data_IF_929719083224
#
_entry.id   IF_929719083224
#
_cell.length_a   1.000
_cell.length_b   1.000
_cell.length_c   1.000
_cell.angle_alpha   90.00
_cell.angle_beta   90.00
_cell.angle_gamma   90.00
#
_symmetry.space_group_name_H-M   'P 1'
#
loop_
_entity.id
_entity.type
_entity.pdbx_description
1 polymer ?
#
# COMPACT_ATOMS: atom_id res chain seq x y z
N UNK A 1 -10.25 -16.13 -3.47
CA UNK A 1 -9.06 -15.21 -4.02
C UNK A 1 -10.57 -13.81 -3.52
N UNK A 2 -10.42 -13.07 -2.62
CA UNK A 2 -11.00 -11.99 -1.98
C UNK A 2 -10.73 -10.90 -2.88
N UNK A 3 -11.84 -10.21 -3.45
CA UNK A 3 -11.45 -9.14 -4.19
C UNK A 3 -12.52 -8.11 -3.84
N UNK A 4 -11.58 -6.61 -4.07
CA UNK A 4 -12.43 -5.36 -3.26
C UNK A 4 -11.85 -4.23 -3.83
N UNK A 5 -12.68 -3.50 -4.71
CA UNK A 5 -12.61 -2.14 -5.02
C UNK A 5 -11.72 -1.20 -3.92
N UNK A 6 -11.07 -0.77 -4.25
CA UNK A 6 -10.52 0.68 -3.29
C UNK A 6 -9.34 1.49 -4.10
N UNK A 7 -9.30 2.54 -4.01
CA UNK A 7 -8.26 4.03 -4.17
C UNK A 7 -8.52 3.58 -5.97
N UNK A 8 -9.49 3.17 -6.65
CA UNK A 8 -9.19 3.46 -8.08
C UNK A 8 -9.19 1.97 -8.86
N UNK A 9 -8.77 1.29 -8.21
CA UNK A 9 -8.08 -0.26 -8.53
C UNK A 9 -9.24 -1.02 -8.18
N UNK A 10 -8.95 -2.38 -8.50
CA UNK A 10 -9.38 -3.44 -7.62
C UNK A 10 -8.38 -3.88 -7.30
N UNK A 11 -8.13 -4.28 -5.99
CA UNK A 11 -7.34 -5.31 -5.23
C UNK A 11 -7.82 -6.91 -4.85
N UNK A 12 -6.84 -7.33 -4.76
CA UNK A 12 -6.94 -8.95 -4.44
C UNK A 12 -5.77 -9.66 -3.73
N UNK A 13 -6.50 -10.45 -2.43
CA UNK A 13 -5.82 -11.38 -1.97
C UNK A 13 -5.75 -12.83 -2.15
N UNK A 14 -4.49 -12.75 -3.53
CA UNK A 14 -4.39 -14.03 -4.00
C UNK A 14 -4.03 -15.30 -3.16
N UNK A 15 -4.36 -16.65 -3.04
CA UNK A 15 -3.64 -17.45 -2.10
C UNK A 15 -3.15 -18.36 -2.94
N UNK A 16 -1.53 -18.42 -2.86
CA UNK A 16 -0.52 -19.07 -3.08
C UNK A 16 -0.33 -20.34 -1.94
N UNK A 17 -0.99 -21.44 -3.03
CA UNK A 17 -0.47 -22.54 -2.08
C UNK A 17 0.83 -23.84 -2.35
N UNK A 18 1.57 -23.86 -1.82
CA UNK A 18 2.33 -24.80 -1.95
C UNK A 18 2.70 -25.87 -1.42
N UNK A 19 2.21 -27.05 -2.46
CA UNK A 19 1.60 -28.11 -2.32
C UNK A 19 2.97 -29.14 -1.83
N UNK A 20 3.97 -28.85 -2.54
CA UNK A 20 4.94 -29.91 -3.12
C UNK A 20 6.26 -29.91 -1.78
N UNK A 21 6.40 -28.67 -1.06
CA UNK A 21 7.43 -28.14 -0.35
C UNK A 21 7.31 -28.38 0.97
N UNK A 22 5.78 -27.97 1.20
CA UNK A 22 5.63 -27.32 2.90
C UNK A 22 4.17 -27.19 2.66
N UNK A 23 3.52 -27.74 1.76
CA UNK A 23 2.24 -27.48 2.16
C UNK A 23 1.65 -26.75 3.02
N UNK A 24 1.50 -25.63 2.73
CA UNK A 24 1.76 -24.15 3.38
C UNK A 24 0.80 -23.16 2.03
N UNK A 25 -0.25 -22.41 2.94
CA UNK A 25 -1.15 -21.48 1.78
C UNK A 25 -0.59 -20.70 2.76
N UNK A 26 -0.30 -19.00 1.79
CA UNK A 26 -0.17 -17.62 1.88
C UNK A 26 -1.25 -16.90 1.38
N UNK A 27 -1.74 -15.43 1.79
CA UNK A 27 -2.26 -14.62 0.80
C UNK A 27 -0.65 -13.94 0.35
N UNK A 28 -0.94 -13.02 -0.72
CA UNK A 28 0.03 -12.37 -1.45
C UNK A 28 -1.35 -10.84 -2.03
N UNK A 29 -0.74 -9.90 -1.80
CA UNK A 29 -1.57 -9.18 -2.48
C UNK A 29 -1.43 -9.13 -4.14
N UNK A 30 -2.04 -8.46 -4.85
CA UNK A 30 -2.69 -8.29 -5.70
C UNK A 30 -3.33 -6.58 -6.37
N UNK A 31 -3.57 -6.31 -7.57
CA UNK A 31 -4.06 -5.09 -7.75
C UNK A 31 -4.21 -5.44 -9.60
N UNK A 32 -5.43 -4.55 -9.69
CA UNK A 32 -5.94 -4.95 -11.60
C UNK A 32 -6.88 -3.99 -11.49
N UNK A 33 -6.81 -2.83 -13.08
CA UNK A 33 -7.31 -1.73 -13.22
C UNK A 33 -8.65 -2.40 -13.71
N UNK A 34 -8.89 -3.51 -14.41
CA UNK A 34 -9.82 -3.86 -14.65
C UNK A 34 -10.86 -4.98 -14.66
N UNK A 35 -10.60 -5.88 -13.56
CA UNK A 35 -10.47 -7.34 -13.01
C UNK A 35 -10.47 -8.47 -14.16
N UNK A 36 -9.42 -8.06 -15.27
CA UNK A 36 -8.85 -8.89 -16.41
C UNK A 36 -7.81 -9.12 -15.98
N UNK A 37 -7.27 -7.86 -15.94
CA UNK A 37 -5.16 -8.17 -16.05
C UNK A 37 -4.84 -8.21 -14.57
N UNK A 38 -4.27 -8.93 -14.12
CA UNK A 38 -4.07 -9.10 -12.76
C UNK A 38 -2.37 -9.05 -12.44
N UNK A 39 -2.32 -8.12 -11.17
CA UNK A 39 -0.55 -8.09 -11.14
C UNK A 39 -0.13 -8.36 -9.62
N UNK A 40 0.90 -9.40 -9.44
CA UNK A 40 0.79 -9.39 -7.98
C UNK A 40 2.17 -8.49 -7.49
N UNK A 41 1.77 -7.92 -6.33
CA UNK A 41 2.47 -6.58 -5.66
C UNK A 41 3.80 -7.68 -4.64
N UNK A 42 5.20 -7.18 -4.70
CA UNK A 42 6.13 -7.93 -4.18
C UNK A 42 6.25 -9.10 -3.81
N UNK A 43 6.25 -9.84 -5.35
CA UNK A 43 5.84 -11.48 -5.52
C UNK A 43 7.20 -11.97 -4.55
N UNK A 44 6.34 -13.52 -4.00
CA UNK A 44 7.11 -14.32 -3.28
C UNK A 44 7.04 -13.65 -1.53
N UNK A 45 6.08 -12.46 -1.60
CA UNK A 45 6.12 -12.02 0.14
C UNK A 45 4.83 -12.16 0.43
N UNK A 46 4.43 -12.75 1.45
CA UNK A 46 4.07 -12.81 2.42
C UNK A 46 3.32 -11.75 2.85
N UNK A 47 1.84 -11.91 2.26
CA UNK A 47 0.74 -10.34 2.85
C UNK A 47 0.59 -10.12 4.31
N UNK A 48 0.02 -10.90 4.80
CA UNK A 48 0.20 -11.57 5.86
C UNK A 48 0.73 -12.84 6.32
N UNK A 49 2.17 -12.33 6.95
CA UNK A 49 2.82 -13.40 7.33
C UNK A 49 2.73 -14.51 8.03
N UNK A 50 2.93 -15.89 7.80
CA UNK A 50 2.59 -16.97 8.36
C UNK A 50 3.83 -16.78 9.86
N UNK A 51 2.91 -17.43 11.20
CA UNK A 51 4.29 -17.46 12.23
C UNK A 51 5.10 -18.52 12.13
N UNK A 52 6.61 -18.44 12.47
CA UNK A 52 7.68 -18.90 12.16
C UNK A 52 7.79 -20.33 12.96
N UNK A 53 6.53 -20.11 14.17
CA UNK A 53 6.74 -21.02 15.12
C UNK A 53 5.16 -21.90 14.65
N UNK A 54 6.10 -23.09 15.27
CA UNK A 54 5.01 -24.35 15.17
C UNK A 54 4.48 -24.44 15.99
N UNK A 55 3.04 -24.92 15.34
CA UNK A 55 1.65 -24.77 16.27
C UNK A 55 1.00 -23.90 16.90
N UNK A 56 1.68 -22.41 16.07
CA UNK A 56 0.72 -20.93 16.24
C UNK A 56 0.27 -21.35 15.54
N UNK A 57 -1.33 -20.94 15.76
CA UNK A 57 -3.01 -20.62 14.86
C UNK A 57 -2.60 -20.06 13.53
N UNK A 58 -1.56 -19.29 13.10
CA UNK A 58 -1.71 -19.35 11.20
C UNK A 58 -0.43 -19.85 11.08
N UNK A 59 0.22 -20.72 11.63
CA UNK A 59 1.71 -21.27 11.33
C UNK A 59 1.64 -21.52 9.70
N UNK A 60 0.81 -22.83 9.38
CA UNK A 60 0.32 -23.56 8.05
C UNK A 60 -0.13 -23.23 7.31
N UNK A 61 -1.74 -22.43 7.35
CA UNK A 61 -2.48 -21.43 6.46
C UNK A 61 -2.83 -20.52 6.87
N UNK A 62 -3.00 -19.58 5.77
CA UNK A 62 -3.52 -18.30 5.92
C UNK A 62 -4.74 -18.09 4.80
N UNK A 63 -6.16 -17.99 4.91
CA UNK A 63 -6.72 -17.81 4.29
C UNK A 63 -7.78 -15.98 4.71
N UNK A 64 -7.76 -15.43 3.75
CA UNK A 64 -8.25 -14.24 3.99
C UNK A 64 -9.82 -14.34 3.35
N UNK A 65 -10.44 -13.30 4.15
CA UNK A 65 -11.72 -12.44 3.93
C UNK A 65 -11.81 -11.10 3.16
N UNK A 66 -12.67 -10.96 2.68
CA UNK A 66 -12.48 -9.05 2.42
C UNK A 66 -12.07 -8.41 3.01
N UNK A 67 -11.35 -7.13 3.04
CA UNK A 67 -10.87 -6.31 4.01
C UNK A 67 -12.17 -5.67 4.26
N UNK A 68 -12.60 -4.91 5.54
CA UNK A 68 -13.11 -3.97 6.00
C UNK A 68 -12.34 -2.65 5.88
N UNK A 69 -12.63 -1.88 5.28
CA UNK A 69 -12.07 -0.52 4.91
C UNK A 69 -12.95 0.94 5.55
N UNK A 70 -12.33 0.59 6.41
CA UNK A 70 -12.95 2.00 7.23
C UNK A 70 -11.76 3.47 7.45
N UNK A 71 -12.43 4.40 8.13
CA UNK A 71 -11.46 5.81 7.92
C UNK A 71 -10.37 5.96 7.72
N UNK A 72 -9.57 5.28 9.00
CA UNK A 72 -8.83 5.28 10.24
C UNK A 72 -7.83 3.70 10.02
N UNK A 73 -8.67 2.47 9.53
CA UNK A 73 -8.12 1.94 9.52
C UNK A 73 -8.77 0.69 9.23
N UNK A 74 -7.82 -0.42 7.95
CA UNK A 74 -8.29 -1.45 7.77
C UNK A 74 -8.18 -2.79 8.16
N UNK A 75 -9.12 -3.50 8.27
CA UNK A 75 -9.81 -5.36 9.24
C UNK A 75 -9.52 -5.90 7.96
N UNK A 76 -8.42 -6.96 8.09
CA UNK A 76 -8.41 -8.17 7.34
C UNK A 76 -9.18 -9.40 8.68
N UNK A 77 -10.00 -9.93 8.31
CA UNK A 77 -10.67 -11.39 8.92
C UNK A 77 -10.27 -12.20 8.00
N UNK A 78 -9.02 -13.12 9.03
CA UNK A 78 -8.71 -14.50 8.06
C UNK A 78 -8.77 -15.68 8.67
N UNK A 79 -8.82 -16.78 8.10
CA UNK A 79 -8.97 -18.15 8.59
C UNK A 79 -7.34 -18.49 8.67
N UNK A 80 -7.15 -18.62 10.09
CA UNK A 80 -5.50 -19.40 9.99
C UNK A 80 -5.36 -21.36 10.64
N UNK A 81 -4.81 -21.92 10.38
CA UNK A 81 -4.35 -23.19 10.98
C UNK A 81 -3.25 -23.22 11.45
N UNK A 82 -3.01 -24.41 12.60
CA UNK A 82 -1.42 -24.72 13.18
C UNK A 82 -0.81 -25.33 12.77
N UNK A 83 -1.32 -26.25 11.58
CA UNK A 83 -0.19 -27.07 10.80
C UNK A 83 -1.14 -27.05 9.32
N UNK A 84 -0.55 -28.16 8.57
CA UNK A 84 -0.31 -28.51 7.10
C UNK A 84 -1.71 -28.26 6.56
N UNK A 85 -1.91 -27.63 5.06
CA UNK A 85 -3.09 -27.70 4.35
C UNK A 85 -4.18 -29.27 4.28
N UNK A 86 -3.51 -29.95 3.87
CA UNK A 86 -3.61 -31.51 3.31
C UNK A 86 -3.51 -32.31 5.33
N UNK A 87 -3.06 -31.74 6.42
CA UNK A 87 -3.57 -32.69 7.47
C UNK A 87 -4.40 -32.14 8.40
N UNK A 88 -4.23 -32.61 9.08
CA UNK A 88 -5.08 -33.06 10.73
C UNK A 88 -4.57 -31.50 11.12
N UNK A 89 -5.71 -30.46 11.44
CA UNK A 89 -5.11 -29.12 12.20
C UNK A 89 -6.14 -28.54 12.87
N UNK A 90 -5.99 -27.31 13.47
CA UNK A 90 -7.11 -26.44 14.63
C UNK A 90 -7.36 -25.23 13.74
N UNK A 91 -7.93 -25.02 13.37
CA UNK A 91 -9.05 -23.89 12.47
C UNK A 91 -9.30 -22.43 13.70
N UNK A 92 -8.80 -21.80 12.85
CA UNK A 92 -8.94 -19.95 13.79
C UNK A 92 -9.20 -18.95 13.15
N UNK A 93 -10.01 -18.17 13.99
CA UNK A 93 -10.79 -17.41 13.44
C UNK A 93 -9.43 -15.80 13.84
N UNK A 94 -9.18 -15.14 12.62
CA UNK A 94 -8.06 -13.62 13.08
C UNK A 94 -8.20 -13.16 12.51
N UNK A 95 -7.40 -11.91 12.80
CA UNK A 95 -8.01 -10.14 12.60
C UNK A 95 -6.45 -9.72 12.69
N UNK A 96 -6.07 -9.51 11.04
CA UNK A 96 -4.88 -8.25 10.62
C UNK A 96 -5.23 -6.77 10.95
N UNK A 97 -4.68 -6.29 11.24
CA UNK A 97 -4.81 -4.38 10.99
C UNK A 97 -4.04 -3.88 10.26
N UNK A 98 -4.25 -2.77 9.38
CA UNK A 98 -3.43 -1.74 8.64
C UNK A 98 -4.02 -0.38 8.98
N UNK A 99 -2.96 0.42 8.85
CA UNK A 99 -3.25 1.85 8.61
C UNK A 99 -4.11 2.45 7.45
N UNK A 100 -5.07 3.38 7.59
CA UNK A 100 -5.84 3.76 6.26
C UNK A 100 -4.04 4.06 5.59
N UNK A 101 -4.62 3.53 3.95
CA UNK A 101 -3.82 3.33 3.12
C UNK A 101 -2.20 2.62 3.09
N UNK A 102 -2.61 1.37 4.09
CA UNK A 102 -1.42 0.53 4.46
C UNK A 102 -1.18 -0.50 3.78
N UNK A 103 -2.06 -1.08 2.31
CA UNK A 103 -1.79 -1.89 1.76
C UNK A 103 -0.43 -2.24 1.34
N UNK A 104 0.16 -1.22 0.65
CA UNK A 104 1.56 -1.44 -0.31
C UNK A 104 2.21 0.25 -0.34
N UNK A 105 3.58 0.31 -0.41
CA UNK A 105 4.10 1.39 -0.98
C UNK A 105 5.57 0.98 -1.03
N UNK A 106 6.30 2.02 -2.22
CA UNK A 106 7.28 2.20 -2.84
C UNK A 106 7.94 2.95 -2.14
N UNK A 107 9.19 1.96 -1.75
CA UNK A 107 10.22 2.45 -1.14
C UNK A 107 11.53 2.37 -1.74
N UNK A 108 13.26 2.98 -1.97
CA UNK A 108 14.27 2.70 -2.04
C UNK A 108 14.49 1.64 -2.60
N UNK A 109 15.10 0.46 -3.66
CA UNK A 109 15.64 -0.25 -4.10
C UNK A 109 16.85 -0.53 -3.05
N UNK A 110 17.74 0.64 -2.69
CA UNK A 110 19.03 0.78 -2.27
C UNK A 110 18.90 1.83 -1.07
N UNK A 111 18.99 1.62 0.06
CA UNK A 111 18.90 2.99 1.35
C UNK A 111 19.80 3.92 1.22
N UNK A 112 21.26 3.92 0.76
CA UNK A 112 21.88 4.80 0.49
C UNK A 112 21.74 5.96 -1.04
N UNK A 113 20.72 5.39 -1.98
CA UNK A 113 20.74 6.45 -2.76
C UNK A 113 18.97 6.82 -2.90
N UNK A 114 18.92 7.46 -3.18
CA UNK A 114 17.09 8.43 -2.96
C UNK A 114 16.43 7.34 -4.49
N UNK A 115 15.15 7.38 -3.89
CA UNK A 115 14.23 7.47 -4.99
C UNK A 115 13.85 7.91 -5.73
N UNK A 116 12.98 8.24 -6.88
CA UNK A 116 12.41 9.24 -7.58
C UNK A 116 11.01 8.26 -8.61
N UNK A 117 9.94 8.92 -8.11
CA UNK A 117 9.20 8.35 -8.67
C UNK A 117 7.81 9.35 -9.39
N UNK A 118 7.68 9.49 -10.75
CA UNK A 118 6.66 10.73 -10.87
C UNK A 118 5.37 10.42 -11.81
N UNK A 119 4.72 10.54 -11.12
CA UNK A 119 3.13 9.77 -11.72
C UNK A 119 3.38 10.53 -13.17
N UNK A 120 2.12 9.97 -13.99
CA UNK A 120 1.30 9.82 -14.81
C UNK A 120 0.51 11.23 -14.68
N UNK A 121 0.48 12.65 -15.99
CA UNK A 121 -0.39 13.36 -15.43
C UNK A 121 -1.70 12.75 -15.18
N UNK A 122 -2.05 13.22 -14.17
CA UNK A 122 -3.52 13.12 -13.34
C UNK A 122 -4.13 14.17 -12.79
N UNK A 123 -5.47 14.34 -13.51
CA UNK A 123 -6.70 15.26 -13.14
C UNK A 123 -6.64 15.63 -11.93
N UNK A 124 -6.01 17.42 -11.94
CA UNK A 124 -6.25 17.81 -10.59
C UNK A 124 -7.43 18.86 -10.13
N UNK A 125 -8.17 19.02 -9.49
CA UNK A 125 -9.55 19.27 -9.12
C UNK A 125 -9.39 20.95 -8.56
N UNK A 126 -8.13 21.34 -8.12
CA UNK A 126 -8.06 22.60 -7.06
C UNK A 126 -7.63 22.39 -5.26
N UNK A 127 -8.14 20.85 -5.23
CA UNK A 127 -8.02 20.48 -3.65
C UNK A 127 -6.95 20.61 -3.58
N UNK A 128 -6.68 20.42 -2.12
CA UNK A 128 -5.52 20.25 -1.04
C UNK A 128 -4.44 18.71 -1.50
N UNK A 129 -3.54 18.81 -2.11
CA UNK A 129 -2.87 17.64 -2.33
C UNK A 129 -2.68 16.96 -1.05
N UNK A 130 -3.14 15.53 -0.87
CA UNK A 130 -2.49 14.46 0.38
C UNK A 130 -2.04 13.78 0.09
N UNK A 131 -1.40 13.41 1.08
CA UNK A 131 -0.27 12.09 0.90
C UNK A 131 -0.09 11.39 2.42
N UNK A 132 0.11 9.94 2.19
CA UNK A 132 0.73 9.02 3.42
C UNK A 132 1.57 8.20 3.13
N UNK A 133 2.46 8.32 3.99
CA UNK A 133 3.98 7.80 4.18
C UNK A 133 4.80 7.73 5.27
N UNK A 134 5.87 6.94 5.56
CA UNK A 134 6.37 6.31 6.22
C UNK A 134 7.60 6.85 6.27
N UNK A 135 8.14 7.20 7.20
CA UNK A 135 9.50 8.13 7.52
C UNK A 135 10.74 7.82 8.24
N UNK A 136 11.59 7.40 8.13
CA UNK A 136 12.50 6.71 8.97
C UNK A 136 13.32 7.56 9.18
N UNK A 137 14.32 7.77 10.48
CA UNK A 137 15.14 8.81 10.80
C UNK A 137 15.57 9.44 9.87
N UNK A 138 15.64 10.71 10.10
CA UNK A 138 17.20 11.33 9.06
C UNK A 138 16.61 10.83 7.49
N UNK A 139 15.00 10.61 7.52
CA UNK A 139 14.78 10.12 6.13
C UNK A 139 14.05 11.66 5.79
N UNK A 140 13.11 11.70 4.50
CA UNK A 140 12.81 12.67 3.74
C UNK A 140 11.74 12.22 2.93
N UNK A 141 10.60 12.82 2.49
CA UNK A 141 9.71 12.57 0.83
C UNK A 141 9.83 13.94 0.59
N UNK A 142 10.28 14.11 -0.74
CA UNK A 142 9.93 15.70 -0.69
C UNK A 142 9.07 15.45 -1.83
N UNK A 143 8.01 16.10 -2.39
CA UNK A 143 6.92 16.39 -3.55
C UNK A 143 7.03 17.20 -4.33
N UNK A 144 7.15 17.39 -5.44
CA UNK A 144 6.96 18.56 -6.26
C UNK A 144 6.38 18.60 -7.10
N UNK A 145 5.26 19.35 -7.80
CA UNK A 145 3.98 19.18 -8.44
C UNK A 145 4.45 20.24 -9.15
N UNK A 146 4.42 19.10 -10.93
CA UNK A 146 4.51 19.47 -12.26
C UNK A 146 3.18 20.02 -13.05
N UNK A 147 3.86 21.05 -13.74
CA UNK A 147 2.45 21.65 -14.29
C UNK A 147 2.01 20.53 -15.75
N UNK A 148 1.16 20.83 -16.71
CA UNK A 148 0.87 19.70 -17.72
C UNK A 148 1.86 19.80 -18.88
N UNK A 149 2.79 21.22 -18.59
CA UNK A 149 3.71 21.77 -19.66
C UNK A 149 5.26 21.53 -19.41
N UNK A 150 5.51 21.48 -18.00
CA UNK A 150 6.51 20.69 -17.03
C UNK A 150 7.47 22.03 -16.85
N UNK A 151 7.10 23.08 -17.44
CA UNK A 151 7.69 24.37 -17.11
C UNK A 151 7.82 25.06 -15.72
N UNK A 152 6.49 24.91 -14.76
CA UNK A 152 5.72 25.51 -13.48
C UNK A 152 6.27 24.58 -12.52
N UNK A 153 7.14 24.24 -11.24
CA UNK A 153 7.23 23.53 -10.63
C UNK A 153 7.44 24.18 -9.34
N UNK A 154 6.39 23.58 -8.63
CA UNK A 154 6.24 24.05 -6.83
C UNK A 154 6.77 22.51 -6.24
N UNK A 155 7.32 23.23 -5.31
CA UNK A 155 8.35 21.95 -4.17
C UNK A 155 7.25 22.24 -3.24
N UNK A 156 6.75 21.25 -2.40
CA UNK A 156 6.37 21.15 -0.91
C UNK A 156 7.30 21.03 0.07
N UNK A 157 7.04 21.99 0.90
CA UNK A 157 7.91 21.21 2.35
C UNK A 157 7.93 19.94 1.94
N UNK A 158 9.24 19.55 2.60
CA UNK A 158 9.68 18.02 3.00
C UNK A 158 8.28 17.62 4.06
N UNK A 159 8.59 16.51 4.22
CA UNK A 159 7.94 15.40 5.28
C UNK A 159 9.24 14.67 5.33
N UNK A 160 9.25 14.82 6.96
CA UNK A 160 10.47 14.17 7.81
C UNK A 160 9.85 13.12 8.56
N UNK A 161 8.63 13.17 8.86
CA UNK A 161 8.09 11.89 9.51
C UNK A 161 7.12 11.38 9.33
N UNK A 162 6.66 10.22 9.21
CA UNK A 162 5.53 9.65 9.43
C UNK A 162 3.93 10.22 9.19
N UNK A 163 3.38 9.78 8.19
CA UNK A 163 1.88 10.97 7.89
C UNK A 163 0.74 9.66 7.50
N UNK A 164 -0.38 10.35 7.99
CA UNK A 164 -1.31 9.13 7.24
C UNK A 164 -2.37 10.98 6.81
N UNK A 165 -2.56 10.47 5.74
CA UNK A 165 -3.39 11.59 4.87
C UNK A 165 -3.11 13.31 4.96
N UNK A 166 -2.01 13.21 5.41
CA UNK A 166 -1.61 14.61 5.15
C UNK A 166 -1.45 15.61 4.66
N UNK A 167 -1.53 16.44 4.42
CA UNK A 167 -1.88 17.74 3.37
C UNK A 167 -0.59 18.60 2.64
N UNK A 168 -0.23 18.45 1.81
CA UNK A 168 1.21 18.99 1.29
C UNK A 168 0.84 20.74 1.47
N UNK A 169 2.40 21.39 2.19
CA UNK A 169 1.91 22.79 2.49
C UNK A 169 3.21 22.88 1.20
N UNK A 170 2.53 23.47 0.81
CA UNK A 170 3.23 24.65 -0.74
C UNK A 170 3.29 25.93 -0.38
N UNK A 171 4.07 26.42 -1.27
CA UNK A 171 4.53 28.29 -0.80
C UNK A 171 3.98 28.76 -2.29
N UNK A 172 2.97 27.90 -3.44
CA UNK A 172 2.76 28.65 -3.76
C UNK A 172 1.12 27.91 -4.66
N UNK A 173 0.04 28.73 -4.99
CA UNK A 173 -1.23 27.85 -5.65
C UNK A 173 -0.82 26.94 -6.85
N UNK A 174 -1.44 25.90 -6.69
CA UNK A 174 -1.29 24.60 -8.21
C UNK A 174 -2.62 25.25 -8.83
N UNK A 175 -1.62 25.59 -10.34
CA UNK A 175 -2.43 26.26 -11.03
C UNK A 175 -2.94 24.72 -12.72
N UNK A 176 -3.87 25.13 -13.16
CA UNK A 176 -4.34 23.75 -14.21
C UNK A 176 -5.21 23.15 -13.29
N UNK A 177 -5.84 21.92 -14.79
CA UNK A 177 -6.52 20.77 -14.59
C UNK A 177 -5.81 19.62 -14.79
N UNK A 178 -4.90 19.71 -15.08
CA UNK A 178 -3.66 18.22 -14.95
C UNK A 178 -2.17 18.78 -14.36
N UNK A 179 -1.84 17.94 -13.29
CA UNK A 179 -0.52 18.32 -12.55
C UNK A 179 0.17 16.35 -12.73
N UNK A 180 1.36 16.61 -13.16
CA UNK A 180 1.87 15.54 -12.75
C UNK A 180 2.61 15.41 -10.96
N UNK A 181 2.79 14.47 -10.59
CA UNK A 181 3.60 14.61 -9.04
C UNK A 181 5.09 13.95 -9.09
N UNK A 182 6.23 14.14 -8.76
CA UNK A 182 7.51 13.98 -8.37
C UNK A 182 7.39 13.88 -7.19
N UNK A 183 8.18 12.60 -6.63
CA UNK A 183 8.06 12.24 -5.27
C UNK A 183 9.56 12.05 -5.26
N UNK A 184 10.60 12.32 -4.67
CA UNK A 184 11.71 12.26 -4.24
C UNK A 184 12.06 11.03 -2.46
N UNK A 185 12.17 9.85 -2.56
CA UNK A 185 12.13 9.56 -1.21
C UNK A 185 13.44 9.18 -1.04
N UNK A 186 13.38 9.68 0.63
CA UNK A 186 15.14 8.98 1.46
C UNK A 186 14.70 8.42 2.45
N UNK A 187 15.21 7.38 2.67
CA UNK A 187 14.71 6.60 4.00
C UNK A 187 13.44 6.81 3.79
N UNK A 188 12.48 6.49 3.00
CA UNK A 188 11.08 6.81 2.87
C UNK A 188 10.09 5.45 2.27
N UNK A 189 8.53 5.11 2.47
CA UNK A 189 7.92 4.93 1.95
C UNK A 189 6.37 5.84 1.81
N UNK A 190 6.87 5.53 0.43
CA UNK A 190 5.23 6.39 0.06
C UNK A 190 4.34 5.42 -0.55
N UNK A 191 2.87 5.32 -0.05
CA UNK A 191 1.70 4.68 -0.13
C UNK A 191 0.84 5.01 -0.76
N UNK A 192 0.19 6.55 -0.64
CA UNK A 192 -1.26 6.92 -1.42
C UNK A 192 -0.78 8.57 -1.92
N UNK A 193 -1.53 9.00 -2.71
CA UNK A 193 -1.84 10.37 -3.01
C UNK A 193 -2.79 10.70 -3.27
N UNK A 194 -3.94 12.08 -2.90
CA UNK A 194 -5.27 11.87 -2.97
C UNK A 194 -5.24 13.62 -3.12
N UNK A 195 -6.27 13.88 -4.06
CA UNK A 195 -7.00 15.48 -4.02
C UNK A 195 -8.30 15.84 -3.80
N UNK A 196 -8.96 14.64 -2.54
CA UNK A 196 -10.08 14.56 -1.69
C UNK A 196 -9.80 15.63 -0.89
N UNK A 197 -10.95 16.30 -0.77
CA UNK A 197 -10.91 17.09 0.68
C UNK A 197 -11.13 15.94 2.07
N UNK A 198 -10.95 16.81 2.72
CA UNK A 198 -10.89 16.02 4.70
C UNK A 198 -12.39 15.16 4.92
N UNK A 199 -12.49 13.59 4.05
CA UNK A 199 -13.59 12.86 4.78
C UNK A 199 -14.14 13.97 5.81
N UNK A 200 -15.61 13.91 6.21
CA UNK A 200 -16.15 14.77 7.22
C UNK A 200 -15.84 13.41 8.21
#
# INVERSE_FOLDING_TARGET
MPIFYHAGAYLGLVTIFQQSSTDFAWPELAWSPDTMEWHRVNIETEFIPRSKKVLDYDYGCIYCSAPIIRKDKILIYYCGSDWKHTSWRNGHICLATLRADGFAGFEQAAKDKPAVITTNPVAYNGNPIRVSADVEEGGSLKVTVLSEDGKKQIAAKPITKTVTDACLELGEKVEGKTVQLKFELNNAKLYSFNFESPKP
#
